data_IF_740342758200
#
_entry.id   IF_740342758200
#
_cell.length_a   1.000
_cell.length_b   1.000
_cell.length_c   1.000
_cell.angle_alpha   90.00
_cell.angle_beta   90.00
_cell.angle_gamma   90.00
#
_symmetry.space_group_name_H-M   'P 1'
#
loop_
_entity.id
_entity.type
_entity.pdbx_description
1 polymer ?
#
# COMPACT_ATOMS: atom_id res chain seq x y z
N UNK A 1 -20.66 -7.62 -40.63
CA UNK A 1 -20.80 -6.16 -39.97
C UNK A 1 -21.07 -6.71 -38.96
N UNK A 2 -20.99 -8.01 -37.94
CA UNK A 2 -21.29 -8.69 -36.60
C UNK A 2 -19.74 -8.55 -36.19
N UNK A 3 -18.91 -9.16 -37.17
CA UNK A 3 -17.20 -9.00 -36.42
C UNK A 3 -16.86 -8.10 -35.99
N UNK A 4 -17.03 -6.69 -36.74
CA UNK A 4 -16.16 -5.40 -36.63
C UNK A 4 -17.24 -5.27 -35.11
N UNK A 5 -18.78 -5.18 -35.00
CA UNK A 5 -19.26 -4.90 -33.83
C UNK A 5 -18.57 -5.56 -32.53
N UNK A 6 -18.71 -7.42 -33.25
CA UNK A 6 -17.81 -7.99 -31.96
C UNK A 6 -16.13 -7.35 -31.64
N UNK A 7 -15.73 -7.50 -32.22
CA UNK A 7 -14.17 -6.63 -32.04
C UNK A 7 -14.28 -5.67 -31.28
N UNK A 8 -15.39 -4.51 -31.75
CA UNK A 8 -14.94 -3.29 -31.20
C UNK A 8 -15.53 -3.38 -30.17
N UNK A 9 -16.34 -3.95 -29.46
CA UNK A 9 -16.75 -4.23 -28.00
C UNK A 9 -15.64 -5.01 -27.14
N UNK A 10 -15.00 -6.26 -27.39
CA UNK A 10 -13.78 -6.19 -26.94
C UNK A 10 -12.64 -5.16 -26.88
N UNK A 11 -12.55 -4.94 -27.93
CA UNK A 11 -11.26 -3.36 -27.71
C UNK A 11 -11.67 -3.16 -26.44
N UNK A 12 -13.12 -2.41 -26.72
CA UNK A 12 -13.25 -1.83 -25.33
C UNK A 12 -13.32 -2.05 -24.14
N UNK A 13 -13.65 -3.58 -23.96
CA UNK A 13 -13.58 -4.02 -22.24
C UNK A 13 -12.43 -4.32 -22.10
N UNK A 14 -11.36 -4.48 -22.81
CA UNK A 14 -9.94 -4.93 -22.54
C UNK A 14 -9.33 -3.25 -22.43
N UNK A 15 -9.65 -2.17 -22.95
CA UNK A 15 -9.13 -0.86 -22.53
C UNK A 15 -9.71 -0.20 -21.43
N UNK A 16 -10.89 -0.73 -21.26
CA UNK A 16 -11.73 -0.01 -20.06
C UNK A 16 -11.42 -0.80 -18.77
N UNK A 17 -11.13 -2.50 -18.71
CA UNK A 17 -9.85 -3.03 -17.64
C UNK A 17 -8.61 -2.63 -17.31
N UNK A 18 -8.15 -1.82 -18.51
CA UNK A 18 -6.69 -1.13 -18.41
C UNK A 18 -7.00 0.20 -17.79
N UNK A 19 -7.44 1.02 -18.28
CA UNK A 19 -8.17 2.07 -17.07
C UNK A 19 -8.66 2.29 -15.92
N UNK A 20 -8.87 1.01 -15.47
CA UNK A 20 -9.64 0.76 -14.13
C UNK A 20 -8.58 0.47 -12.90
N UNK A 21 -7.63 0.72 -13.39
CA UNK A 21 -6.40 0.73 -12.25
C UNK A 21 -6.26 2.33 -11.62
N UNK A 22 -7.37 2.11 -10.42
CA UNK A 22 -8.04 2.97 -9.40
C UNK A 22 -7.43 4.45 -9.71
N UNK A 23 -8.51 5.45 -9.95
CA UNK A 23 -8.14 6.94 -9.46
C UNK A 23 -8.23 6.91 -7.64
N UNK A 24 -6.82 6.71 -7.50
CA UNK A 24 -6.70 7.31 -5.86
C UNK A 24 -6.94 9.34 -5.88
N UNK A 25 -8.31 8.44 -4.71
CA UNK A 25 -8.55 10.18 -4.63
C UNK A 25 -7.73 11.20 -4.86
N UNK A 26 -8.17 11.98 -4.74
CA UNK A 26 -7.05 13.66 -4.68
C UNK A 26 -7.00 13.90 -3.25
N UNK A 27 -8.13 13.52 -1.81
CA UNK A 27 -8.04 13.86 -0.98
C UNK A 27 -7.09 13.43 0.26
N UNK A 28 -6.36 12.64 -0.35
CA UNK A 28 -4.89 12.79 0.46
C UNK A 28 -3.79 14.00 -0.11
N UNK A 29 -4.09 15.22 0.80
CA UNK A 29 -3.33 15.98 1.09
C UNK A 29 -3.17 17.47 0.95
N UNK A 30 -2.90 17.76 2.06
CA UNK A 30 -2.65 19.18 2.91
C UNK A 30 -3.59 20.30 3.58
N UNK A 31 -3.91 19.67 4.69
CA UNK A 31 -4.01 20.41 5.75
C UNK A 31 -4.22 20.04 7.14
N UNK A 32 -4.31 18.88 8.15
CA UNK A 32 -4.26 18.61 9.31
C UNK A 32 -3.24 18.21 9.66
N UNK A 33 -2.75 18.25 10.77
CA UNK A 33 -1.17 17.72 10.94
C UNK A 33 -1.57 16.91 12.71
N UNK A 34 -2.61 16.10 12.29
CA UNK A 34 -2.88 14.63 13.19
C UNK A 34 -3.59 13.63 12.16
N UNK A 35 -2.51 13.49 11.37
CA UNK A 35 -2.64 11.76 10.90
C UNK A 35 -2.16 11.12 11.87
N UNK A 36 -3.01 10.70 12.86
CA UNK A 36 -3.00 9.40 13.70
C UNK A 36 -4.24 8.17 13.47
N UNK A 37 -3.50 6.98 13.11
CA UNK A 37 -4.47 5.84 13.35
C UNK A 37 -4.41 4.85 14.71
N UNK A 38 -4.92 4.27 15.09
CA UNK A 38 -5.07 3.42 15.98
C UNK A 38 -5.72 2.26 15.07
N UNK A 39 -4.71 1.31 15.38
CA UNK A 39 -5.52 -0.73 14.61
C UNK A 39 -4.93 -1.70 15.08
N UNK A 40 -5.95 -2.49 15.40
CA UNK A 40 -5.52 -4.07 16.03
C UNK A 40 -4.46 -4.38 14.89
N UNK A 41 -3.36 -5.36 16.03
CA UNK A 41 -3.26 -6.36 15.04
C UNK A 41 -3.13 -7.78 14.90
N UNK A 42 -2.50 -8.22 14.35
CA UNK A 42 -2.18 -9.85 14.06
C UNK A 42 -1.67 -10.17 15.19
N UNK A 43 -0.98 -9.51 16.31
CA UNK A 43 -0.79 -10.17 18.13
C UNK A 43 0.22 -11.15 17.45
N UNK A 44 1.33 -11.01 16.73
CA UNK A 44 2.42 -11.83 16.39
C UNK A 44 3.34 -11.22 17.64
N UNK A 45 4.77 -11.91 17.87
CA UNK A 45 5.73 -11.47 18.36
C UNK A 45 6.52 -10.30 17.72
N UNK A 46 6.23 -10.00 16.39
CA UNK A 46 7.01 -8.48 16.08
C UNK A 46 6.35 -7.47 15.97
N UNK A 47 4.94 -7.53 16.32
CA UNK A 47 3.96 -6.54 16.60
C UNK A 47 3.79 -5.74 17.77
N UNK A 48 4.64 -5.71 18.45
CA UNK A 48 4.86 -5.04 19.94
C UNK A 48 3.42 -4.93 20.59
N UNK A 49 2.60 -5.57 20.42
CA UNK A 49 1.26 -5.45 21.36
C UNK A 49 0.35 -6.18 20.34
N UNK A 50 -1.13 -6.01 20.84
CA UNK A 50 -2.30 -6.52 20.29
C UNK A 50 -2.88 -5.29 19.82
N UNK A 51 -2.18 -4.06 19.59
CA UNK A 51 -3.24 -2.58 19.17
C UNK A 51 -2.07 -2.00 18.81
N UNK A 52 -1.78 -1.41 17.69
CA UNK A 52 -0.82 -0.56 17.36
C UNK A 52 -0.90 1.11 16.59
N UNK A 53 -0.37 1.90 18.12
CA UNK A 53 -0.74 3.23 17.61
C UNK A 53 0.49 3.95 16.51
N UNK A 54 0.14 5.08 15.32
CA UNK A 54 1.16 5.18 14.72
C UNK A 54 1.77 6.49 15.82
N UNK A 55 0.88 6.83 16.57
CA UNK A 55 1.65 8.42 17.32
C UNK A 55 2.08 8.18 18.01
N UNK A 56 2.72 7.13 18.82
CA UNK A 56 3.74 6.66 19.67
C UNK A 56 5.22 6.88 18.88
N UNK A 57 5.19 6.61 17.52
CA UNK A 57 6.41 5.77 16.76
C UNK A 57 6.47 7.00 15.65
N UNK A 58 5.78 8.22 15.08
CA UNK A 58 6.42 8.96 14.65
C UNK A 58 7.27 10.26 15.66
N UNK A 59 7.19 10.03 16.72
CA UNK A 59 7.66 10.69 17.80
C UNK A 59 9.40 10.20 18.03
N UNK A 60 9.43 9.14 17.03
CA UNK A 60 10.75 8.33 17.14
C UNK A 60 11.56 8.49 16.00
N UNK A 61 10.80 8.57 14.78
CA UNK A 61 11.43 9.17 13.84
C UNK A 61 10.49 9.11 12.23
N UNK A 62 11.35 8.84 11.13
CA UNK A 62 10.22 8.67 10.11
C UNK A 62 9.15 7.02 9.62
N UNK A 63 8.35 7.30 9.45
CA UNK A 63 7.71 5.65 9.80
C UNK A 63 7.11 5.89 8.38
N UNK A 64 6.99 4.33 7.81
CA UNK A 64 6.81 4.36 6.12
C UNK A 64 5.56 2.92 7.02
N UNK A 65 4.43 3.77 6.40
CA UNK A 65 3.42 3.13 5.89
C UNK A 65 2.91 2.27 4.48
N UNK A 66 2.47 0.69 4.30
CA UNK A 66 1.93 0.59 3.47
C UNK A 66 0.47 -0.46 3.38
N UNK A 67 -0.17 0.20 2.66
CA UNK A 67 -1.93 -0.34 2.79
C UNK A 67 -1.14 -1.60 1.63
N UNK A 68 -2.04 -2.40 1.63
CA UNK A 68 -1.86 -3.95 1.03
C UNK A 68 -3.16 -4.27 0.73
N UNK A 69 -4.00 -5.09 -0.66
CA UNK A 69 -5.06 -5.54 -0.69
C UNK A 69 -4.80 -6.97 -0.41
N UNK A 70 -5.97 -7.42 0.62
CA UNK A 70 -4.93 -8.89 0.77
C UNK A 70 -5.23 -10.09 -0.72
N UNK A 71 -5.88 -9.42 -1.88
CA UNK A 71 -5.38 -10.00 -3.01
C UNK A 71 -4.31 -9.68 -3.76
N UNK A 72 -3.31 -8.79 -3.17
CA UNK A 72 -2.45 -7.99 -3.83
C UNK A 72 -1.34 -9.38 -4.48
N UNK A 73 -0.89 -9.12 -6.38
CA UNK A 73 -0.12 -9.76 -6.66
C UNK A 73 1.20 -9.35 -6.17
N UNK A 74 2.52 -9.82 -5.54
CA UNK A 74 3.68 -9.24 -5.50
C UNK A 74 4.17 -8.76 -4.19
N UNK A 75 3.10 -7.99 -3.38
CA UNK A 75 3.09 -7.47 -2.04
C UNK A 75 3.84 -8.28 -0.68
N UNK A 76 3.97 -9.25 -1.22
CA UNK A 76 5.43 -10.40 -0.29
C UNK A 76 6.63 -9.75 -0.44
N UNK A 77 6.85 -10.21 -1.90
CA UNK A 77 8.42 -9.79 -2.13
C UNK A 77 8.56 -8.50 -2.32
N UNK A 78 7.90 -7.37 -2.62
CA UNK A 78 7.83 -5.55 -2.32
C UNK A 78 7.91 -5.73 -0.69
N UNK A 79 7.49 -6.56 0.16
CA UNK A 79 7.53 -6.29 1.62
C UNK A 79 9.17 -6.76 2.39
N UNK A 80 9.15 -7.42 1.55
CA UNK A 80 10.67 -8.66 1.45
C UNK A 80 11.48 -7.35 1.53
N UNK A 81 11.77 -7.08 -0.15
CA UNK A 81 12.88 -5.73 -0.42
C UNK A 81 12.68 -4.76 0.58
N UNK A 82 11.53 -4.79 0.89
CA UNK A 82 11.52 -3.17 1.82
C UNK A 82 12.60 -3.40 2.80
N UNK A 83 11.94 -4.31 3.90
CA UNK A 83 12.54 -4.79 4.71
C UNK A 83 13.93 -5.01 4.36
N UNK A 84 14.18 -6.15 3.71
CA UNK A 84 15.60 -6.39 3.70
C UNK A 84 16.44 -4.85 3.28
N UNK A 85 16.42 -3.62 2.45
CA UNK A 85 17.01 -2.65 2.27
C UNK A 85 17.24 -1.51 3.83
N UNK A 86 15.89 -1.57 4.14
CA UNK A 86 15.68 -0.79 5.63
C UNK A 86 16.77 -1.35 6.66
N UNK A 87 16.85 -2.41 6.70
CA UNK A 87 17.79 -3.58 7.67
C UNK A 87 19.19 -2.88 7.06
N UNK A 88 19.66 -3.20 5.96
CA UNK A 88 21.08 -2.72 4.91
C UNK A 88 21.32 -0.78 5.59
N UNK A 89 20.36 -0.18 5.68
CA UNK A 89 20.22 1.37 5.77
C UNK A 89 20.52 1.30 7.02
N UNK A 90 20.01 0.95 7.87
CA UNK A 90 20.46 1.18 9.40
C UNK A 90 21.45 0.15 10.00
N UNK A 91 22.10 -0.60 8.93
CA UNK A 91 23.06 -1.10 9.39
C UNK A 91 24.51 -0.59 9.28
N UNK A 92 24.34 0.72 7.67
CA UNK A 92 25.59 1.30 7.28
C UNK A 92 25.57 2.55 8.90
N UNK A 93 24.80 3.24 8.91
CA UNK A 93 24.39 4.23 9.95
C UNK A 93 25.17 4.12 11.49
N UNK A 94 25.61 2.57 11.71
CA UNK A 94 25.78 2.73 12.64
C UNK A 94 27.80 2.20 12.89
#
# INVERSE_FOLDING_TARGET
MLDVIIMQRLICVVFCSFLMSGCLGSEIMAGSSKYGFVGDTLSRDVDGGEVYDIRDNLSRGVVLVMFSHHSCFGCHEWVEEINKRHNDWMSEER
#
